data_IF_632579125574
#
_entry.id   IF_632579125574
#
_cell.length_a   1.000
_cell.length_b   1.000
_cell.length_c   1.000
_cell.angle_alpha   90.00
_cell.angle_beta   90.00
_cell.angle_gamma   90.00
#
_symmetry.space_group_name_H-M   'P 1'
#
loop_
_entity.id
_entity.type
_entity.pdbx_description
1 polymer ?
#
# COMPACT_ATOMS: atom_id res chain seq x y z
N UNK A 1 1.60 3.01 -2.68
CA UNK A 1 2.43 3.34 -1.04
C UNK A 1 1.93 4.05 0.03
N UNK A 2 0.66 4.72 -0.25
CA UNK A 2 -0.29 5.04 0.92
C UNK A 2 -0.68 4.04 1.64
N UNK A 3 -1.77 2.77 0.89
CA UNK A 3 -2.17 1.90 0.99
C UNK A 3 -1.85 0.73 1.64
N UNK A 4 -0.22 0.31 1.24
CA UNK A 4 0.48 -0.81 1.80
C UNK A 4 1.41 0.04 2.59
N UNK A 5 1.83 1.59 3.17
CA UNK A 5 2.12 2.61 3.95
C UNK A 5 0.98 2.49 5.38
N UNK A 6 -0.39 2.53 4.83
CA UNK A 6 -1.21 2.63 5.76
C UNK A 6 -1.28 0.83 6.57
N UNK A 7 -1.48 -0.24 5.97
CA UNK A 7 -1.22 -1.32 5.91
C UNK A 7 0.16 -2.09 7.05
N UNK A 8 1.11 -1.24 6.59
CA UNK A 8 2.48 -1.06 7.36
C UNK A 8 2.19 -0.27 8.75
N UNK A 9 1.77 0.58 8.59
CA UNK A 9 1.70 1.63 9.70
C UNK A 9 0.13 0.97 11.13
N UNK A 10 -0.44 0.43 10.47
CA UNK A 10 -1.57 -0.52 11.27
C UNK A 10 -0.86 -1.66 12.05
N UNK A 11 -0.08 -2.24 11.52
CA UNK A 11 0.67 -3.29 11.89
C UNK A 11 1.96 -2.69 12.77
N UNK A 12 2.27 -1.31 12.90
CA UNK A 12 3.47 -0.60 13.29
C UNK A 12 2.65 0.54 14.09
N UNK A 13 1.66 0.78 14.20
CA UNK A 13 0.68 0.88 15.71
C UNK A 13 0.34 -0.23 16.66
N UNK A 14 -0.13 -1.22 15.91
CA UNK A 14 -0.47 -2.13 16.39
C UNK A 14 0.56 -2.90 17.85
N UNK A 15 1.42 -2.84 17.06
CA UNK A 15 2.76 -3.68 17.52
C UNK A 15 3.59 -2.72 18.77
N UNK A 16 3.73 -1.44 18.44
CA UNK A 16 4.56 -0.53 19.06
C UNK A 16 3.47 0.46 19.80
N UNK A 17 2.47 0.50 19.57
CA UNK A 17 1.41 1.60 20.49
C UNK A 17 1.64 3.19 19.81
N UNK A 18 2.66 2.97 18.75
CA UNK A 18 3.37 4.55 17.67
C UNK A 18 2.01 4.90 17.36
N UNK A 19 1.65 5.60 17.74
CA UNK A 19 0.57 7.55 17.26
C UNK A 19 0.81 8.37 17.32
N UNK A 20 2.12 8.77 17.27
CA UNK A 20 3.20 10.02 17.49
C UNK A 20 3.54 10.06 16.33
N UNK A 21 3.13 9.30 15.53
CA UNK A 21 3.48 9.51 13.63
C UNK A 21 2.38 9.73 13.00
N UNK A 22 1.20 10.21 13.79
CA UNK A 22 -0.10 10.90 13.12
C UNK A 22 -0.19 12.22 13.92
N UNK A 23 0.25 12.30 15.14
CA UNK A 23 0.15 13.08 16.14
C UNK A 23 1.35 14.04 15.75
N UNK A 24 2.69 13.45 15.83
CA UNK A 24 3.71 14.78 15.89
C UNK A 24 4.07 14.63 14.47
N UNK A 25 4.17 13.71 13.45
CA UNK A 25 4.42 13.87 12.14
C UNK A 25 3.17 14.01 11.41
N UNK A 26 1.89 13.92 11.51
CA UNK A 26 0.86 15.40 10.63
C UNK A 26 0.12 15.71 11.69
N UNK A 27 0.21 15.96 12.51
CA UNK A 27 -1.12 16.90 13.35
C UNK A 27 -2.00 16.95 13.40
N UNK A 28 -2.21 15.11 13.50
CA UNK A 28 -3.68 14.78 13.54
C UNK A 28 -3.83 14.94 14.89
N UNK A 29 -5.21 15.09 15.36
CA UNK A 29 -5.82 14.73 16.54
C UNK A 29 -6.56 13.79 17.29
N UNK A 30 -5.71 13.19 17.87
CA UNK A 30 -6.56 12.08 18.51
C UNK A 30 -7.21 12.13 19.45
N UNK A 31 -7.13 13.31 20.74
CA UNK A 31 -8.13 13.08 21.34
C UNK A 31 -9.26 12.47 21.65
N UNK A 32 -9.88 13.09 20.70
CA UNK A 32 -11.22 12.67 20.56
C UNK A 32 -11.44 11.35 20.64
N UNK A 33 -10.49 9.98 20.25
CA UNK A 33 -10.69 8.84 20.08
C UNK A 33 -9.88 8.59 21.51
N UNK A 34 -9.13 9.12 22.17
CA UNK A 34 -8.88 8.76 23.46
C UNK A 34 -9.63 8.71 24.27
N UNK A 35 -10.97 10.10 23.97
CA UNK A 35 -11.96 10.37 24.93
C UNK A 35 -12.72 9.19 24.89
N UNK A 36 -12.95 9.37 24.16
CA UNK A 36 -14.17 7.99 23.30
C UNK A 36 -13.32 6.61 24.02
N UNK A 37 -12.62 5.99 23.71
CA UNK A 37 -11.82 5.18 24.06
C UNK A 37 -11.74 4.69 25.78
N UNK A 38 -11.53 5.97 26.77
CA UNK A 38 -11.97 5.83 27.69
C UNK A 38 -13.45 5.67 28.18
N UNK A 39 -14.25 6.23 27.60
CA UNK A 39 -15.68 6.49 28.00
C UNK A 39 -16.48 5.00 27.86
N UNK A 40 -15.98 4.36 26.50
CA UNK A 40 -16.33 2.81 25.94
C UNK A 40 -16.09 1.79 26.59
N UNK A 41 -14.24 1.86 26.70
CA UNK A 41 -13.71 0.77 27.07
C UNK A 41 -12.95 1.02 28.19
N UNK A 42 -13.31 2.00 29.14
CA UNK A 42 -12.42 2.24 30.75
C UNK A 42 -11.99 1.19 31.72
N UNK A 43 -13.18 0.18 31.54
CA UNK A 43 -13.14 -0.89 32.48
C UNK A 43 -12.63 -2.17 31.60
N UNK A 44 -12.98 -2.03 29.92
CA UNK A 44 -11.97 -3.19 29.68
C UNK A 44 -10.36 -3.20 29.51
N UNK A 45 -9.65 -4.07 29.72
CA UNK A 45 -7.98 -4.64 29.57
C UNK A 45 -7.29 -4.41 28.30
N UNK A 46 -8.50 -4.89 27.72
CA UNK A 46 -8.22 -4.60 26.18
C UNK A 46 -7.01 -5.52 25.73
N UNK A 47 -6.63 -6.79 26.18
CA UNK A 47 -5.48 -7.66 26.36
C UNK A 47 -4.75 -7.71 24.82
N UNK A 48 -6.09 -8.03 23.97
CA UNK A 48 -5.78 -8.00 22.59
C UNK A 48 -5.32 -6.89 21.80
N UNK A 49 -5.12 -5.89 22.17
CA UNK A 49 -5.04 -4.74 21.46
C UNK A 49 -3.65 -3.74 22.35
N UNK A 50 -3.29 -4.71 23.20
CA UNK A 50 -1.70 -4.44 24.16
C UNK A 50 -0.76 -4.06 23.11
N UNK A 51 -0.26 -2.65 22.92
CA UNK A 51 1.45 -2.69 22.57
C UNK A 51 2.47 -3.51 22.29
N UNK A 52 3.05 -4.33 21.78
CA UNK A 52 3.90 -5.16 21.76
C UNK A 52 5.49 -4.27 22.20
N UNK A 53 5.71 -3.71 23.50
CA UNK A 53 6.85 -3.00 24.04
C UNK A 53 8.18 -3.03 23.81
N UNK A 54 8.28 -4.62 22.76
CA UNK A 54 9.96 -5.05 22.36
C UNK A 54 10.49 -4.05 21.94
N UNK A 55 9.43 -2.78 20.98
CA UNK A 55 10.26 -2.25 19.96
C UNK A 55 10.01 -0.82 20.22
N UNK A 56 9.86 -0.30 21.34
CA UNK A 56 9.57 0.87 21.90
C UNK A 56 10.89 1.45 22.38
N UNK A 57 11.23 2.39 21.73
CA UNK A 57 12.50 3.00 22.26
C UNK A 57 12.31 3.82 23.38
N UNK A 58 11.02 4.04 24.18
CA UNK A 58 11.16 4.35 25.79
C UNK A 58 9.96 3.51 25.86
N UNK A 59 10.22 2.75 27.19
CA UNK A 59 9.28 2.10 27.81
C UNK A 59 8.10 3.12 28.54
N UNK A 60 6.88 2.85 27.63
CA UNK A 60 5.78 3.35 27.94
C UNK A 60 4.55 2.91 29.16
N UNK A 61 4.53 3.87 30.06
CA UNK A 61 3.85 3.72 31.41
C UNK A 61 3.10 2.68 30.94
N UNK A 62 1.95 2.27 32.26
CA UNK A 62 1.12 1.19 31.72
C UNK A 62 -0.40 2.04 31.72
N UNK A 63 -0.47 3.09 32.20
CA UNK A 63 -1.74 3.63 31.71
C UNK A 63 -1.81 4.12 30.20
N UNK A 64 -0.74 4.91 29.61
CA UNK A 64 -0.50 5.14 28.33
C UNK A 64 -0.67 4.22 27.75
N UNK A 65 0.05 2.93 27.94
CA UNK A 65 -0.23 1.55 27.37
C UNK A 65 -1.09 0.83 27.28
N UNK A 66 -2.29 1.09 28.01
CA UNK A 66 -3.63 0.81 28.15
C UNK A 66 -4.49 1.42 27.52
N UNK A 67 -4.65 2.75 27.27
CA UNK A 67 -5.34 4.00 27.28
C UNK A 67 -5.25 3.58 25.43
N UNK A 68 -3.68 3.39 24.90
CA UNK A 68 -3.51 3.14 23.34
C UNK A 68 -4.01 1.96 22.97
N UNK A 69 -4.10 1.07 23.80
CA UNK A 69 -5.12 -0.26 23.74
C UNK A 69 -6.66 -0.29 23.54
N UNK A 70 -7.35 0.31 24.30
CA UNK A 70 -8.67 0.97 24.31
C UNK A 70 -8.50 1.72 22.56
N UNK A 71 -8.36 2.46 22.70
CA UNK A 71 -8.21 3.79 21.41
C UNK A 71 -8.09 3.01 20.17
N UNK A 72 -6.74 1.65 20.22
CA UNK A 72 -6.64 0.48 19.22
C UNK A 72 -8.12 -0.02 18.81
N UNK A 73 -8.35 -0.96 19.96
CA UNK A 73 -10.15 -1.53 20.19
C UNK A 73 -11.35 -0.74 19.69
N UNK A 74 -11.34 0.27 20.09
CA UNK A 74 -12.51 1.32 19.53
C UNK A 74 -12.06 1.52 18.13
N UNK A 75 -11.35 1.66 17.49
CA UNK A 75 -11.25 2.46 16.08
C UNK A 75 -11.38 1.03 15.49
N UNK A 76 -11.00 -0.38 15.66
CA UNK A 76 -11.11 -1.77 15.17
C UNK A 76 -12.56 -1.86 14.96
N UNK A 77 -13.07 -1.62 16.13
CA UNK A 77 -14.70 -1.67 15.95
C UNK A 77 -15.32 -0.89 15.07
N UNK A 78 -14.94 0.39 14.92
CA UNK A 78 -15.62 1.25 14.13
C UNK A 78 -14.89 0.92 12.64
N UNK A 79 -13.87 0.62 12.24
CA UNK A 79 -13.33 -0.18 10.82
C UNK A 79 -14.37 -1.13 10.91
N UNK A 80 -14.72 -1.98 11.22
CA UNK A 80 -15.66 -3.36 10.75
C UNK A 80 -16.83 -2.45 10.76
N UNK A 81 -17.30 -1.72 11.25
CA UNK A 81 -18.92 -1.31 10.88
C UNK A 81 -18.64 -0.22 9.45
N UNK A 82 -17.53 0.37 9.30
CA UNK A 82 -17.84 1.26 7.66
C UNK A 82 -17.41 0.56 6.84
N UNK A 83 -16.47 -0.81 7.25
CA UNK A 83 -16.33 -1.76 6.08
C UNK A 83 -17.96 -2.30 5.47
N UNK A 84 -18.32 -3.00 7.02
CA UNK A 84 -19.81 -3.26 6.21
C UNK A 84 -20.60 -2.69 5.79
N UNK A 85 -20.99 -0.96 5.95
CA UNK A 85 -21.54 -0.10 5.02
C UNK A 85 -21.43 0.28 4.01
N UNK A 86 -19.59 -0.04 3.49
CA UNK A 86 -19.63 -0.03 2.22
C UNK A 86 -19.35 -1.30 1.38
N UNK A 87 -19.49 -2.29 1.65
CA UNK A 87 -20.28 -3.81 1.14
C UNK A 87 -21.05 -3.46 1.12
N UNK A 88 -22.16 -3.28 2.15
CA UNK A 88 -23.69 -2.91 2.11
C UNK A 88 -23.92 -1.91 0.62
N UNK A 89 -23.78 -1.15 -0.22
CA UNK A 89 -23.74 -0.25 -0.64
C UNK A 89 -23.07 -0.47 -2.04
N UNK A 90 -22.13 -1.91 -1.88
CA UNK A 90 -21.20 -2.21 -3.32
C UNK A 90 -21.13 -3.56 -2.81
N UNK A 91 -22.66 -3.92 -3.27
CA UNK A 91 -22.82 -5.52 -4.06
C UNK A 91 -21.58 -6.23 -4.83
N UNK A 92 -21.58 -5.03 -5.77
CA UNK A 92 -20.78 -5.58 -7.20
C UNK A 92 -19.44 -5.73 -6.60
N UNK A 93 -18.73 -5.62 -5.76
CA UNK A 93 -17.29 -5.91 -4.69
C UNK A 93 -17.14 -6.87 -4.64
N UNK A 94 -18.51 -7.84 -4.62
CA UNK A 94 -18.71 -9.38 -4.18
C UNK A 94 -17.94 -9.51 -2.77
N UNK A 95 -18.20 -9.06 -1.40
CA UNK A 95 -17.65 -8.56 -0.64
C UNK A 95 -18.24 -9.55 0.58
N UNK A 96 -19.19 -10.42 0.54
CA UNK A 96 -20.34 -10.34 1.68
C UNK A 96 -19.69 -11.08 2.54
N UNK A 97 -18.90 -12.43 1.80
CA UNK A 97 -17.90 -13.11 2.77
C UNK A 97 -17.01 -12.22 4.02
N UNK A 98 -17.03 -10.81 3.79
CA UNK A 98 -16.82 -10.39 4.92
C UNK A 98 -17.30 -9.49 5.84
N UNK A 99 -18.96 -9.39 6.00
CA UNK A 99 -19.82 -9.55 6.41
C UNK A 99 -19.57 -10.05 8.50
N UNK A 100 -18.83 -10.29 8.34
CA UNK A 100 -18.64 -11.13 9.63
C UNK A 100 -19.32 -10.74 11.24
N UNK A 101 -19.91 -9.79 11.00
CA UNK A 101 -20.26 -8.83 12.55
C UNK A 101 -21.68 -9.53 12.55
N UNK A 102 -22.58 -9.65 11.25
CA UNK A 102 -23.88 -10.33 11.52
C UNK A 102 -23.89 -11.73 11.91
N UNK A 103 -22.91 -12.71 11.87
CA UNK A 103 -22.58 -13.72 11.98
C UNK A 103 -22.02 -14.09 13.61
N UNK A 104 -21.79 -12.78 14.17
CA UNK A 104 -21.47 -13.23 15.89
C UNK A 104 -22.80 -13.67 17.13
N UNK A 105 -22.60 -13.99 17.59
CA UNK A 105 -23.03 -14.59 18.66
C UNK A 105 -22.60 -14.08 20.06
N UNK A 106 -22.37 -12.85 20.78
CA UNK A 106 -21.74 -12.49 21.97
C UNK A 106 -22.17 -12.92 23.42
N UNK A 107 -23.18 -13.95 23.16
CA UNK A 107 -23.49 -14.56 24.89
C UNK A 107 -23.14 -15.97 24.60
N UNK A 108 -22.95 -16.37 23.35
CA UNK A 108 -22.41 -17.47 23.31
C UNK A 108 -20.97 -17.91 23.17
N UNK A 109 -20.42 -16.28 22.93
CA UNK A 109 -18.81 -16.09 22.40
C UNK A 109 -17.76 -16.50 21.39
N UNK A 110 -18.88 -16.81 20.16
CA UNK A 110 -18.72 -17.84 18.85
C UNK A 110 -19.18 -16.67 17.64
N UNK A 111 -18.16 -16.53 16.93
CA UNK A 111 -18.38 -16.16 15.32
C UNK A 111 -18.67 -17.49 14.19
N UNK A 112 -19.77 -17.47 13.95
CA UNK A 112 -19.73 -18.57 12.69
C UNK A 112 -19.29 -17.77 11.05
N UNK A 113 -18.23 -19.16 10.81
CA UNK A 113 -17.57 -18.55 9.26
C UNK A 113 -17.84 -20.11 8.56
N UNK A 114 -17.71 -19.93 7.45
CA UNK A 114 -18.26 -21.32 6.41
C UNK A 114 -18.33 -22.46 7.20
N UNK A 115 -19.70 -21.96 7.92
CA UNK A 115 -20.31 -23.47 8.21
C UNK A 115 -19.79 -23.85 9.75
N UNK A 116 -19.24 -23.33 10.11
CA UNK A 116 -18.15 -23.49 11.50
C UNK A 116 -18.74 -22.61 12.93
N UNK A 117 -18.40 -22.78 13.75
CA UNK A 117 -18.44 -21.77 15.14
C UNK A 117 -17.27 -21.79 15.04
N UNK A 118 -16.19 -20.40 15.34
CA UNK A 118 -15.45 -20.32 16.17
C UNK A 118 -15.39 -19.26 17.12
N UNK A 119 -14.57 -19.84 18.35
CA UNK A 119 -14.14 -19.25 19.41
C UNK A 119 -13.75 -17.38 19.30
N UNK A 120 -14.45 -16.29 20.17
CA UNK A 120 -14.19 -14.99 20.22
C UNK A 120 -12.98 -14.43 21.02
N UNK A 121 -12.09 -14.20 21.17
CA UNK A 121 -11.21 -13.97 22.21
C UNK A 121 -11.35 -12.51 22.83
N UNK A 122 -12.31 -12.05 22.46
CA UNK A 122 -12.70 -10.63 22.81
C UNK A 122 -14.42 -10.64 22.87
N UNK A 123 -15.78 -10.73 23.44
CA UNK A 123 -16.86 -10.00 23.15
C UNK A 123 -17.50 -9.12 23.99
N UNK A 124 -16.25 -8.13 24.72
CA UNK A 124 -16.88 -7.17 24.84
C UNK A 124 -17.21 -5.67 24.13
N UNK A 125 -18.09 -5.39 23.40
CA UNK A 125 -18.26 -4.81 22.20
C UNK A 125 -19.53 -3.78 22.59
N UNK A 126 -19.27 -2.59 23.74
CA UNK A 126 -20.27 -1.97 23.86
C UNK A 126 -21.22 -1.22 22.95
N UNK A 127 -20.35 -0.68 21.99
CA UNK A 127 -21.08 -0.19 20.99
C UNK A 127 -21.68 -0.82 19.80
N UNK A 128 -21.54 -2.64 19.93
CA UNK A 128 -22.26 -3.12 18.96
C UNK A 128 -23.72 -3.38 19.19
N UNK A 129 -24.67 -2.72 17.93
CA UNK A 129 -25.89 -3.18 17.95
C UNK A 129 -26.47 -4.72 17.19
N UNK A 130 -26.78 -5.35 18.35
CA UNK A 130 -26.99 -6.78 17.54
C UNK A 130 -28.07 -7.04 16.58
N UNK A 131 -28.79 -5.86 16.42
CA UNK A 131 -29.83 -5.63 15.42
C UNK A 131 -29.59 -5.21 14.00
N UNK A 132 -28.44 -4.51 14.31
CA UNK A 132 -27.88 -3.95 13.31
C UNK A 132 -25.96 -3.29 13.44
N UNK A 133 -25.18 -4.32 13.20
CA UNK A 133 -24.32 -4.30 13.95
C UNK A 133 -23.16 -3.90 12.98
N UNK A 134 -23.57 -3.05 12.27
CA UNK A 134 -22.76 -1.95 11.07
C UNK A 134 -23.60 -0.62 11.49
N UNK A 135 -24.38 -0.40 12.18
CA UNK A 135 -24.74 0.79 12.43
C UNK A 135 -23.42 1.67 13.34
N UNK A 136 -23.10 2.60 13.05
CA UNK A 136 -22.41 3.53 13.93
C UNK A 136 -22.80 3.97 15.29
N UNK A 137 -22.95 4.59 16.04
CA UNK A 137 -23.58 5.03 17.42
C UNK A 137 -23.29 6.00 17.34
N UNK A 138 -23.84 7.11 17.86
CA UNK A 138 -24.04 8.72 17.40
C UNK A 138 -22.63 9.24 17.89
N UNK A 139 -22.08 8.41 19.24
CA UNK A 139 -20.50 8.67 19.64
C UNK A 139 -19.68 8.51 18.50
N UNK A 140 -19.72 7.26 17.79
CA UNK A 140 -18.86 6.97 17.00
C UNK A 140 -19.09 7.50 15.54
N UNK A 141 -20.45 7.93 15.32
CA UNK A 141 -20.25 9.44 14.31
C UNK A 141 -19.50 10.58 14.19
N UNK A 142 -19.69 11.00 16.04
CA UNK A 142 -19.19 12.33 16.28
C UNK A 142 -17.74 12.33 15.83
N UNK A 143 -17.16 10.86 16.66
CA UNK A 143 -15.50 10.59 16.54
C UNK A 143 -15.15 10.67 15.25
N UNK A 144 -15.63 9.92 14.16
CA UNK A 144 -15.21 9.66 13.04
C UNK A 144 -15.16 10.78 12.20
N UNK A 145 -16.02 12.12 12.12
CA UNK A 145 -16.04 13.40 12.07
C UNK A 145 -14.98 14.40 12.07
N UNK A 146 -14.92 14.23 13.74
CA UNK A 146 -13.55 14.99 14.10
C UNK A 146 -12.25 14.13 13.69
N UNK A 147 -12.31 13.34 13.51
CA UNK A 147 -11.16 12.56 13.37
C UNK A 147 -10.42 12.94 11.24
N UNK A 148 -12.04 12.79 10.32
CA UNK A 148 -11.74 13.29 9.24
C UNK A 148 -10.96 14.52 9.00
N UNK A 149 -12.03 15.60 9.80
CA UNK A 149 -11.77 16.89 9.78
C UNK A 149 -10.10 17.01 9.95
N UNK A 150 -9.89 16.27 11.06
CA UNK A 150 -8.27 16.57 11.26
C UNK A 150 -7.02 16.12 9.87
N UNK A 151 -7.76 15.07 9.51
CA UNK A 151 -7.47 14.36 8.40
C UNK A 151 -7.19 15.51 7.27
N UNK A 152 -8.06 16.42 6.76
CA UNK A 152 -8.46 17.03 6.04
C UNK A 152 -8.21 18.07 5.76
N UNK A 153 -7.75 18.97 7.27
CA UNK A 153 -7.16 19.96 7.86
C UNK A 153 -5.74 19.85 8.01
N UNK A 154 -4.89 18.72 8.01
CA UNK A 154 -3.29 18.94 7.67
C UNK A 154 -3.10 19.29 6.82
N UNK A 155 -2.28 20.28 6.74
CA UNK A 155 -1.43 20.64 5.23
C UNK A 155 0.00 20.00 5.18
N UNK A 156 0.48 19.50 6.13
CA UNK A 156 1.59 18.16 5.64
C UNK A 156 1.09 17.23 4.82
N UNK A 157 -0.20 16.75 5.59
CA UNK A 157 -0.78 15.40 4.92
C UNK A 157 -0.94 16.14 2.98
N UNK A 158 -2.00 17.06 3.21
CA UNK A 158 -1.94 17.51 1.66
C UNK A 158 -1.13 17.99 0.51
N UNK A 159 0.05 18.58 1.79
CA UNK A 159 1.15 18.71 0.64
C UNK A 159 2.15 17.32 0.19
N UNK A 160 2.15 16.21 1.24
CA UNK A 160 2.44 15.05 0.50
C UNK A 160 1.58 14.11 -0.38
N UNK A 161 0.35 14.54 -0.26
CA UNK A 161 -0.54 13.90 -1.05
C UNK A 161 -0.80 14.42 -2.70
N UNK A 162 -0.14 16.09 -2.25
CA UNK A 162 -0.41 16.14 -4.00
C UNK A 162 1.16 16.28 -4.79
N UNK A 163 2.25 15.86 -3.21
CA UNK A 163 3.66 15.53 -4.32
C UNK A 163 3.54 13.78 -4.98
N UNK A 164 2.46 12.90 -3.90
CA UNK A 164 2.03 11.58 -4.87
C UNK A 164 1.70 11.76 -5.88
N UNK A 165 0.55 12.48 -6.33
CA UNK A 165 -0.35 12.35 -7.14
C UNK A 165 0.27 13.19 -8.54
N UNK A 166 1.53 14.12 -7.71
CA UNK A 166 1.86 14.84 -9.17
C UNK A 166 3.27 14.26 -9.54
N UNK A 167 3.63 12.88 -8.74
CA UNK A 167 4.71 12.47 -9.08
C UNK A 167 4.54 10.65 -9.36
N UNK A 168 3.68 10.08 -8.81
CA UNK A 168 3.31 8.88 -8.34
C UNK A 168 2.34 8.48 -9.34
N UNK A 169 2.12 7.30 -9.40
CA UNK A 169 0.82 6.17 -10.45
C UNK A 169 0.49 5.24 -9.93
N UNK A 170 -0.16 4.22 -10.41
CA UNK A 170 -0.31 3.02 -9.83
C UNK A 170 0.89 2.28 -10.96
N UNK A 171 1.40 2.58 -11.71
CA UNK A 171 2.59 2.02 -12.35
C UNK A 171 3.62 3.15 -13.31
N UNK A 172 4.69 2.70 -13.70
CA UNK A 172 5.71 3.20 -14.12
C UNK A 172 6.34 2.60 -14.97
N UNK A 173 6.72 3.35 -16.32
CA UNK A 173 7.92 3.27 -17.71
C UNK A 173 9.00 4.09 -17.69
N UNK A 174 10.03 3.15 -17.19
CA UNK A 174 11.20 4.28 -17.14
C UNK A 174 12.44 3.32 -17.53
N UNK A 175 13.12 4.13 -19.03
CA UNK A 175 14.43 3.45 -19.41
C UNK A 175 14.09 1.67 -20.09
N UNK A 176 12.91 1.26 -20.00
CA UNK A 176 12.54 -0.29 -20.50
C UNK A 176 12.64 -1.17 -19.15
N UNK A 177 12.42 -0.20 -17.92
CA UNK A 177 11.79 -1.15 -16.52
C UNK A 177 10.17 -0.41 -16.07
N UNK A 178 9.08 -1.55 -15.79
CA UNK A 178 8.43 -1.71 -15.85
C UNK A 178 8.36 -1.67 -13.99
N UNK A 179 7.49 -0.18 -13.99
CA UNK A 179 7.72 -0.69 -11.83
C UNK A 179 6.33 -0.16 -11.77
N UNK A 180 5.68 -1.13 -10.86
CA UNK A 180 4.85 -0.79 -9.97
C UNK A 180 4.63 -1.80 -8.82
N UNK A 181 3.37 -1.37 -7.96
CA UNK A 181 3.80 -2.20 -6.51
C UNK A 181 3.36 -3.80 -6.10
N UNK A 182 2.08 -3.81 -6.37
CA UNK A 182 1.76 -5.38 -5.89
C UNK A 182 2.11 -6.47 -6.79
N UNK A 183 0.62 -5.98 -7.72
CA UNK A 183 0.30 -6.86 -8.61
C UNK A 183 -0.55 -6.89 -9.90
N UNK A 184 -0.78 -7.66 -10.88
CA UNK A 184 -1.18 -7.08 -11.92
C UNK A 184 -2.10 -8.71 -12.09
N UNK A 185 -3.33 -8.68 -11.10
CA UNK A 185 -4.49 -9.91 -11.77
C UNK A 185 -4.37 -10.58 -12.89
N UNK A 186 -4.02 -12.16 -12.50
CA UNK A 186 -4.16 -12.54 -13.75
C UNK A 186 -5.11 -14.00 -13.64
N UNK A 187 -5.34 -14.53 -14.05
CA UNK A 187 -5.90 -16.25 -14.08
C UNK A 187 -4.96 -16.92 -14.21
N UNK A 188 -5.01 -18.66 -13.59
CA UNK A 188 -4.41 -19.30 -13.57
C UNK A 188 -3.38 -20.02 -14.51
N UNK A 189 -4.43 -19.58 -15.74
CA UNK A 189 -3.83 -19.87 -17.33
C UNK A 189 -2.61 -19.07 -18.08
N UNK A 190 -2.49 -17.79 -16.48
CA UNK A 190 -1.66 -16.95 -17.43
C UNK A 190 -2.53 -15.77 -18.35
N UNK A 191 -3.44 -15.85 -18.55
CA UNK A 191 -3.92 -15.24 -18.99
C UNK A 191 -4.70 -13.41 -17.90
N UNK A 192 -4.23 -12.38 -18.59
CA UNK A 192 -5.07 -11.56 -17.88
C UNK A 192 -6.36 -10.91 -16.82
N UNK A 193 -6.39 -10.98 -15.43
CA UNK A 193 -8.47 -11.31 -15.16
C UNK A 193 -8.64 -9.92 -15.78
N UNK A 194 -9.71 -10.40 -15.58
CA UNK A 194 -10.79 -9.29 -15.92
C UNK A 194 -11.92 -9.07 -14.81
N UNK A 195 -11.86 -7.50 -14.36
CA UNK A 195 -12.23 -6.70 -13.41
C UNK A 195 -13.38 -5.44 -13.71
N UNK A 196 -14.47 -5.98 -13.11
CA UNK A 196 -15.23 -5.16 -13.34
C UNK A 196 -15.74 -3.68 -12.67
N UNK A 197 -15.53 -2.77 -13.37
CA UNK A 197 -15.69 -1.33 -12.55
C UNK A 197 -16.56 -0.33 -13.33
N UNK A 198 -17.46 0.44 -12.80
CA UNK A 198 -18.40 1.09 -13.21
C UNK A 198 -19.23 0.43 -14.15
N UNK A 199 -19.77 -1.26 -13.84
CA UNK A 199 -20.50 -1.84 -15.43
C UNK A 199 -19.48 -2.14 -16.67
N UNK A 200 -18.16 -1.77 -16.72
CA UNK A 200 -17.13 -2.20 -17.73
C UNK A 200 -16.14 -3.18 -17.09
N UNK A 201 -15.43 -4.09 -18.04
CA UNK A 201 -14.38 -4.59 -17.80
C UNK A 201 -13.34 -4.21 -18.12
N UNK A 202 -12.28 -4.17 -17.29
CA UNK A 202 -10.48 -3.80 -17.10
C UNK A 202 -9.81 -5.07 -16.80
N UNK A 203 -8.57 -4.61 -17.63
CA UNK A 203 -7.87 -5.65 -17.45
C UNK A 203 -6.03 -5.57 -17.76
N UNK A 204 -5.18 -6.08 -17.49
CA UNK A 204 -3.79 -5.74 -17.72
C UNK A 204 -3.32 -4.09 -17.56
N UNK A 205 -3.07 -3.01 -18.35
CA UNK A 205 -2.56 -1.77 -18.07
C UNK A 205 -3.84 -1.00 -18.35
N UNK A 206 -5.20 -1.59 -18.93
CA UNK A 206 -6.09 -0.61 -18.76
C UNK A 206 -7.01 -0.79 -17.27
N UNK A 207 -6.51 -1.85 -16.65
CA UNK A 207 -7.00 -2.13 -15.27
C UNK A 207 -6.27 -0.95 -14.85
N UNK A 208 -4.97 -1.32 -14.59
CA UNK A 208 -4.56 0.26 -13.68
C UNK A 208 -4.11 1.59 -13.79
N UNK A 209 -4.48 1.63 -15.56
CA UNK A 209 -4.99 3.43 -15.88
C UNK A 209 -6.41 3.54 -15.26
N UNK A 210 -6.82 2.58 -15.68
CA UNK A 210 -8.83 2.83 -14.85
C UNK A 210 -8.58 3.39 -12.95
N UNK A 211 -8.06 2.26 -12.52
CA UNK A 211 -7.37 2.80 -11.02
C UNK A 211 -7.12 3.78 -11.00
N UNK A 212 -5.61 4.26 -11.64
CA UNK A 212 -5.47 5.70 -11.03
C UNK A 212 -6.13 6.55 -11.60
N UNK A 213 -6.93 6.74 -12.76
CA UNK A 213 -8.17 7.67 -12.44
C UNK A 213 -9.02 7.73 -11.09
N UNK A 214 -9.24 6.07 -10.99
CA UNK A 214 -10.43 6.64 -9.71
C UNK A 214 -10.32 7.26 -8.69
N UNK A 215 -8.82 6.89 -8.02
CA UNK A 215 -7.98 7.31 -6.93
C UNK A 215 -8.04 8.95 -7.15
N UNK A 216 -7.25 9.14 -8.20
CA UNK A 216 -7.50 10.73 -8.73
C UNK A 216 -8.79 11.36 -8.32
N UNK A 217 -10.18 10.72 -9.42
CA UNK A 217 -11.31 11.38 -9.18
C UNK A 217 -11.77 11.49 -7.64
N UNK A 218 -11.57 10.61 -6.70
CA UNK A 218 -11.90 10.17 -5.12
C UNK A 218 -10.91 11.63 -4.61
N UNK A 219 -9.95 11.68 -4.86
CA UNK A 219 -9.15 12.99 -4.41
C UNK A 219 -9.37 14.05 -4.65
N UNK A 220 -9.54 14.47 -5.79
CA UNK A 220 -9.62 15.46 -6.28
C UNK A 220 -11.64 15.96 -6.25
N UNK A 221 -11.96 15.21 -5.97
CA UNK A 221 -13.49 14.98 -6.33
C UNK A 221 -13.99 15.88 -7.61
N UNK A 222 -13.70 14.84 -8.76
CA UNK A 222 -13.87 15.89 -10.23
C UNK A 222 -14.44 14.48 -11.04
N UNK A 223 -15.58 15.19 -11.71
CA UNK A 223 -16.80 14.12 -11.90
C UNK A 223 -17.88 14.32 -11.67
N UNK A 224 -18.91 13.05 -11.69
CA UNK A 224 -20.28 13.26 -11.76
C UNK A 224 -20.26 12.95 -10.16
N UNK A 225 -20.95 12.81 -9.18
CA UNK A 225 -21.39 12.59 -8.05
C UNK A 225 -21.02 11.32 -7.58
N UNK A 226 -21.87 10.65 -8.13
CA UNK A 226 -22.11 9.23 -8.34
C UNK A 226 -20.43 8.34 -8.24
N UNK A 227 -19.91 8.64 -9.41
CA UNK A 227 -18.53 8.49 -9.76
C UNK A 227 -17.41 8.76 -8.47
N UNK A 228 -17.25 10.05 -8.16
CA UNK A 228 -17.15 10.58 -7.15
C UNK A 228 -17.26 9.25 -5.55
N UNK A 229 -18.28 9.35 -5.40
CA UNK A 229 -18.54 8.34 -4.30
C UNK A 229 -18.20 6.97 -4.59
N UNK A 230 -18.32 6.19 -5.79
CA UNK A 230 -17.92 5.10 -6.22
C UNK A 230 -16.32 5.18 -5.84
N UNK A 231 -15.63 5.97 -6.55
CA UNK A 231 -14.11 6.19 -6.35
C UNK A 231 -13.52 6.28 -4.66
N UNK A 232 -14.70 6.71 -4.10
CA UNK A 232 -14.30 6.85 -2.67
C UNK A 232 -14.25 5.23 -1.94
N UNK A 233 -15.66 4.59 -2.28
CA UNK A 233 -15.45 2.95 -1.70
C UNK A 233 -14.64 1.98 -2.64
N UNK A 234 -14.15 2.30 -3.28
CA UNK A 234 -13.03 1.65 -4.50
C UNK A 234 -11.83 1.61 -3.98
N UNK A 235 -11.62 2.92 -3.14
CA UNK A 235 -10.15 3.05 -2.63
C UNK A 235 -9.98 2.05 -1.14
N UNK A 236 -11.26 2.32 -0.82
CA UNK A 236 -11.19 1.38 0.35
C UNK A 236 -11.19 -0.51 -0.19
N UNK A 237 -11.92 -0.23 -1.52
CA UNK A 237 -11.74 -2.17 -1.99
C UNK A 237 -10.20 -2.61 -2.39
N UNK A 238 -9.31 -1.03 -2.78
CA UNK A 238 -7.73 -1.88 -3.46
C UNK A 238 -7.30 -2.23 -1.97
N UNK A 239 -7.50 -1.99 -0.94
CA UNK A 239 -6.67 -1.90 0.16
C UNK A 239 -7.07 -4.12 1.04
N UNK A 240 -8.25 -4.32 0.60
CA UNK A 240 -8.81 -5.73 1.01
C UNK A 240 -9.74 -6.30 0.02
N UNK A 241 -9.87 -5.47 -1.33
CA UNK A 241 -10.44 -6.68 -2.62
C UNK A 241 -9.87 -7.49 -2.80
N UNK A 242 -10.39 -8.49 -3.17
CA UNK A 242 -9.92 -9.98 -3.79
C UNK A 242 -8.91 -10.04 -4.94
N UNK A 243 -9.64 -8.70 -5.81
CA UNK A 243 -8.70 -8.32 -7.58
C UNK A 243 -8.18 -7.38 -7.57
N UNK A 244 -8.04 -6.70 -6.45
CA UNK A 244 -7.28 -5.74 -6.54
C UNK A 244 -5.86 -5.89 -6.90
N UNK A 245 -5.56 -4.84 -7.42
CA UNK A 245 -3.70 -4.71 -7.63
C UNK A 245 -3.20 -4.02 -6.64
N UNK A 246 -3.29 -3.47 -6.05
CA UNK A 246 -2.75 -3.27 -4.60
C UNK A 246 -2.78 -4.25 -3.31
N UNK A 247 -3.46 -5.43 -3.39
CA UNK A 247 -3.58 -6.50 -2.65
C UNK A 247 -3.16 -7.89 -3.15
N UNK A 248 -4.70 -8.19 -4.12
CA UNK A 248 -4.30 -9.83 -4.83
C UNK A 248 -4.02 -10.77 -4.08
N UNK A 249 -5.36 -10.92 -2.83
CA UNK A 249 -5.07 -12.13 -2.18
C UNK A 249 -6.68 -12.37 -2.43
N UNK A 250 -6.83 -13.90 -1.20
CA UNK A 250 -8.52 -14.17 -1.56
C UNK A 250 -9.41 -13.45 -0.60
N UNK A 251 -8.91 -13.19 0.49
CA UNK A 251 -9.52 -12.12 1.65
C UNK A 251 -8.18 -11.40 2.54
N UNK A 252 -8.65 -10.36 3.34
CA UNK A 252 -7.51 -9.53 4.16
C UNK A 252 -8.91 -10.11 5.76
N UNK A 253 -7.41 -10.84 6.28
CA UNK A 253 -8.32 -11.87 7.50
C UNK A 253 -7.95 -10.55 8.93
N UNK A 254 -8.12 -9.37 8.59
CA UNK A 254 -8.60 -8.65 9.69
C UNK A 254 -9.22 -9.02 10.71
N UNK A 255 -10.47 -9.17 10.45
CA UNK A 255 -11.14 -9.65 11.84
C UNK A 255 -10.46 -10.82 12.49
N UNK A 256 -10.47 -12.28 11.55
CA UNK A 256 -10.70 -12.99 12.46
C UNK A 256 -8.94 -13.17 13.22
N UNK A 257 -7.47 -12.19 12.78
CA UNK A 257 -6.69 -12.34 13.09
C UNK A 257 -7.02 -11.37 14.73
N UNK A 258 -7.57 -10.98 14.46
CA UNK A 258 -7.63 -9.88 15.72
C UNK A 258 -8.84 -10.92 16.50
N UNK A 259 -8.84 -11.57 16.50
CA UNK A 259 -10.60 -11.85 16.98
C UNK A 259 -10.82 -13.58 17.64
N UNK A 260 -9.86 -14.09 16.48
CA UNK A 260 -9.98 -15.79 16.34
C UNK A 260 -8.65 -16.23 16.63
N UNK A 261 -8.63 -17.29 17.34
CA UNK A 261 -7.23 -17.74 17.96
C UNK A 261 -6.87 -19.20 16.18
N UNK A 262 -7.76 -19.54 15.99
CA UNK A 262 -7.61 -20.52 14.43
C UNK A 262 -6.84 -20.57 13.87
N UNK A 263 -5.75 -20.36 13.53
CA UNK A 263 -5.03 -19.95 12.43
C UNK A 263 -5.15 -20.43 10.96
N UNK A 264 -6.10 -21.46 11.19
CA UNK A 264 -7.05 -21.34 9.22
C UNK A 264 -7.66 -20.52 9.05
N UNK A 265 -8.19 -19.82 9.89
CA UNK A 265 -9.35 -18.58 9.84
C UNK A 265 -8.56 -17.42 9.09
N UNK A 266 -7.09 -17.15 9.55
CA UNK A 266 -6.03 -16.22 8.86
C UNK A 266 -5.51 -16.66 7.53
N UNK A 267 -5.85 -17.50 7.04
CA UNK A 267 -5.06 -17.71 5.69
C UNK A 267 -5.71 -17.12 4.49
N UNK A 268 -4.92 -16.37 4.11
CA UNK A 268 -4.84 -15.45 2.27
C UNK A 268 -4.36 -16.18 1.74
N UNK A 269 -5.13 -16.39 0.42
CA UNK A 269 -4.66 -17.28 -0.58
C UNK A 269 -4.31 -16.22 -1.46
N UNK A 270 -2.77 -15.95 -1.77
CA UNK A 270 -2.04 -15.02 -2.90
C UNK A 270 -3.07 -15.32 -4.17
N UNK A 271 -3.13 -14.09 -5.01
CA UNK A 271 -3.52 -14.17 -6.62
C UNK A 271 -2.45 -15.07 -7.71
N UNK A 272 -3.23 -15.33 -8.62
CA UNK A 272 -2.02 -16.01 -9.04
C UNK A 272 -0.68 -15.32 -9.68
N UNK A 273 -0.97 -13.82 -9.93
CA UNK A 273 0.44 -13.45 -10.10
C UNK A 273 1.51 -13.91 -9.31
N UNK A 274 1.15 -13.98 -8.43
CA UNK A 274 2.94 -14.08 -7.07
C UNK A 274 3.18 -15.58 -7.63
N UNK A 275 2.62 -16.48 -8.23
CA UNK A 275 2.96 -17.33 -8.58
C UNK A 275 3.71 -17.40 -10.08
N UNK A 276 2.79 -16.86 -11.04
CA UNK A 276 2.95 -17.01 -12.21
C UNK A 276 4.35 -15.82 -12.63
N UNK A 277 4.60 -15.07 -11.97
CA UNK A 277 5.72 -14.03 -12.17
C UNK A 277 7.04 -14.46 -11.99
N UNK A 278 7.05 -15.59 -11.66
CA UNK A 278 8.64 -16.68 -11.49
C UNK A 278 8.50 -16.89 -13.07
N UNK A 279 7.71 -17.23 -13.87
CA UNK A 279 7.78 -17.54 -15.21
C UNK A 279 8.15 -16.53 -16.11
N UNK A 280 9.15 -16.67 -17.16
CA UNK A 280 10.10 -15.56 -17.72
C UNK A 280 9.06 -15.21 -18.93
N UNK A 281 8.19 -15.98 -19.71
CA UNK A 281 6.82 -15.71 -20.92
C UNK A 281 6.20 -14.71 -20.33
N UNK A 282 5.74 -15.03 -18.79
CA UNK A 282 4.48 -14.36 -18.29
C UNK A 282 5.23 -12.61 -17.94
N UNK A 283 6.35 -12.88 -17.94
CA UNK A 283 7.70 -11.39 -17.49
C UNK A 283 7.49 -10.68 -19.12
N UNK A 284 7.58 -11.18 -19.95
CA UNK A 284 7.72 -10.80 -21.01
C UNK A 284 5.80 -10.22 -21.66
N UNK A 285 5.35 -11.01 -21.21
CA UNK A 285 3.44 -10.87 -21.72
C UNK A 285 3.14 -10.05 -21.02
N UNK A 286 3.72 -9.79 -19.64
CA UNK A 286 3.19 -8.19 -18.67
C UNK A 286 4.06 -6.96 -19.57
N UNK A 287 5.30 -7.27 -19.93
CA UNK A 287 5.95 -6.00 -20.39
C UNK A 287 5.35 -5.93 -21.86
N UNK A 288 4.94 -6.42 -22.25
CA UNK A 288 4.67 -6.74 -23.69
C UNK A 288 2.79 -5.38 -24.13
N UNK A 289 2.67 -5.99 -22.88
CA UNK A 289 0.68 -5.44 -22.14
C UNK A 289 1.41 -3.80 -22.05
N UNK A 290 2.23 -3.86 -21.29
CA UNK A 290 2.81 -2.40 -21.07
C UNK A 290 3.49 -1.13 -22.05
N UNK A 291 4.00 -2.00 -23.53
CA UNK A 291 4.61 -1.75 -24.47
C UNK A 291 6.04 -1.52 -24.43
N UNK A 292 6.50 -2.32 -23.22
CA UNK A 292 7.86 -2.17 -22.96
C UNK A 292 8.78 -2.77 -23.78
N UNK A 293 9.60 -2.28 -24.32
CA UNK A 293 10.10 -3.10 -25.02
C UNK A 293 11.80 -2.85 -25.23
N UNK A 294 12.80 -4.00 -26.28
CA UNK A 294 14.25 -3.91 -25.96
C UNK A 294 14.64 -4.99 -25.00
N UNK A 295 15.55 -5.46 -25.23
CA UNK A 295 16.29 -7.15 -24.89
C UNK A 295 16.83 -6.77 -23.41
N UNK A 296 16.86 -5.18 -22.86
CA UNK A 296 17.08 -5.32 -21.10
C UNK A 296 16.04 -4.52 -20.92
N UNK A 297 14.99 -5.41 -20.28
CA UNK A 297 13.53 -4.83 -20.32
C UNK A 297 13.06 -5.67 -18.87
N UNK A 298 12.67 -5.22 -17.77
CA UNK A 298 12.87 -5.59 -16.54
C UNK A 298 11.33 -5.33 -15.62
N UNK A 299 10.99 -5.95 -14.82
CA UNK A 299 9.50 -5.57 -14.36
C UNK A 299 10.35 -5.02 -12.35
N UNK A 300 10.23 -4.07 -12.08
CA UNK A 300 10.70 -4.09 -10.64
C UNK A 300 9.25 -3.99 -9.85
N UNK A 301 9.35 -4.86 -8.92
CA UNK A 301 7.90 -4.97 -7.79
C UNK A 301 8.12 -5.01 -6.29
N UNK A 302 6.94 -4.88 -5.40
CA UNK A 302 7.28 -5.12 -4.25
C UNK A 302 6.15 -5.57 -3.36
N UNK A 303 5.37 -4.90 -2.47
CA UNK A 303 4.31 -5.45 -1.87
C UNK A 303 4.72 -6.55 -0.81
N UNK A 304 4.69 -7.64 -1.28
CA UNK A 304 5.96 -9.15 -0.81
C UNK A 304 7.05 -8.66 -0.27
N UNK A 305 7.21 -8.59 0.94
CA UNK A 305 8.71 -8.48 1.11
C UNK A 305 9.11 -9.82 1.08
N UNK A 306 10.43 -9.77 0.43
CA UNK A 306 11.63 -11.25 0.24
C UNK A 306 12.10 -11.68 1.83
N UNK A 307 11.79 -12.91 1.72
CA UNK A 307 11.97 -13.41 3.30
C UNK A 307 13.61 -14.01 2.79
N UNK A 308 14.66 -12.97 3.42
CA UNK A 308 16.27 -13.46 2.41
C UNK A 308 16.76 -14.47 4.19
N UNK A 309 16.57 -14.45 4.82
CA UNK A 309 16.42 -15.65 6.13
C UNK A 309 15.96 -16.62 5.49
N UNK A 310 14.42 -17.17 4.67
CA UNK A 310 14.20 -18.46 4.46
C UNK A 310 14.88 -18.64 2.73
N UNK A 311 15.87 -17.76 2.70
CA UNK A 311 16.27 -18.37 1.41
C UNK A 311 15.63 -17.84 0.03
N UNK A 312 14.66 -16.94 0.43
CA UNK A 312 13.71 -16.36 -1.05
C UNK A 312 14.67 -15.34 -2.11
N UNK A 313 14.99 -15.33 -3.16
CA UNK A 313 15.74 -14.65 -3.95
C UNK A 313 14.81 -13.65 -4.59
N UNK A 314 15.14 -12.34 -4.46
CA UNK A 314 14.66 -10.92 -4.98
C UNK A 314 15.04 -11.18 -6.26
N UNK A 315 15.69 -11.77 -7.15
CA UNK A 315 15.52 -12.05 -8.66
C UNK A 315 15.03 -12.90 -8.92
N UNK A 316 14.08 -12.85 -9.66
CA UNK A 316 13.31 -14.07 -10.33
C UNK A 316 13.03 -13.68 -11.85
N UNK A 317 12.73 -15.07 -12.57
CA UNK A 317 12.13 -14.90 -14.07
C UNK A 317 13.82 -14.83 -14.72
N UNK A 318 14.62 -15.37 -14.45
CA UNK A 318 16.37 -15.47 -15.19
C UNK A 318 16.39 -13.88 -15.45
N UNK A 319 16.58 -13.29 -14.50
CA UNK A 319 16.67 -11.57 -13.86
C UNK A 319 15.56 -10.49 -14.62
N UNK A 320 14.42 -11.04 -15.10
CA UNK A 320 13.27 -10.84 -15.52
C UNK A 320 12.50 -10.31 -14.84
N UNK A 321 12.55 -10.16 -13.43
CA UNK A 321 11.44 -9.97 -12.29
C UNK A 321 12.41 -9.24 -11.33
N UNK A 322 12.44 -8.63 -10.55
CA UNK A 322 12.84 -8.10 -9.41
C UNK A 322 11.94 -7.36 -8.49
N UNK A 323 12.00 -8.23 -7.02
CA UNK A 323 10.99 -7.46 -6.20
C UNK A 323 12.44 -7.04 -4.97
N UNK A 324 11.57 -5.67 -4.70
CA UNK A 324 12.83 -5.20 -4.08
C UNK A 324 12.14 -4.94 -2.70
N UNK A 325 11.01 -5.72 -2.51
CA UNK A 325 10.71 -5.14 -0.92
C UNK A 325 11.33 -6.25 -0.55
N UNK A 326 12.26 -5.67 0.55
CA UNK A 326 12.89 -5.80 2.03
C UNK A 326 12.44 -5.47 3.61
N UNK A 327 11.09 -5.11 3.17
CA UNK A 327 10.42 -4.75 5.18
C UNK A 327 11.00 -3.87 5.59
N UNK A 328 11.19 -2.62 4.92
CA UNK A 328 12.24 -1.21 5.80
C UNK A 328 11.47 -1.35 7.24
N UNK A 329 10.26 -1.51 7.53
CA UNK A 329 9.43 -1.16 9.15
C UNK A 329 10.28 -2.32 9.79
N UNK A 330 10.77 -1.56 10.86
CA UNK A 330 12.05 -2.78 12.00
C UNK A 330 11.14 -3.94 12.17
N UNK A 331 9.47 -3.97 12.47
CA UNK A 331 8.91 -5.30 13.18
C UNK A 331 9.71 -6.61 11.93
N UNK A 332 9.42 -5.81 10.60
CA UNK A 332 9.70 -6.66 9.67
C UNK A 332 11.08 -7.56 9.44
N UNK A 333 12.51 -6.60 9.86
CA UNK A 333 13.46 -7.12 10.01
C UNK A 333 13.75 -8.77 10.21
N UNK A 334 13.31 -9.13 11.63
CA UNK A 334 12.77 -10.30 12.29
C UNK A 334 12.63 -11.36 11.20
N UNK A 335 11.11 -11.20 10.20
CA UNK A 335 10.49 -12.24 9.58
C UNK A 335 11.93 -11.93 8.04
N UNK A 336 12.11 -10.93 7.42
CA UNK A 336 12.58 -10.53 6.02
C UNK A 336 14.24 -10.76 6.70
N UNK A 337 14.96 -10.61 7.87
CA UNK A 337 16.26 -10.84 8.34
C UNK A 337 17.00 -9.57 7.66
N UNK A 338 16.61 -8.58 6.89
CA UNK A 338 17.42 -7.93 5.78
C UNK A 338 16.77 -6.36 6.63
N UNK A 339 17.52 -5.57 6.37
CA UNK A 339 16.30 -3.61 6.58
C UNK A 339 15.84 -3.63 5.26
N UNK A 340 15.90 -4.00 4.08
CA UNK A 340 15.78 -3.91 2.98
C UNK A 340 16.44 -3.95 1.73
N UNK A 341 15.91 -3.43 0.26
CA UNK A 341 16.75 -3.15 -0.64
C UNK A 341 17.08 -1.65 -1.45
N UNK A 342 18.12 -1.42 -2.00
CA UNK A 342 18.44 -0.75 -3.30
C UNK A 342 18.56 -0.94 -4.50
N UNK A 343 17.68 -0.97 -5.61
CA UNK A 343 18.07 -1.03 -6.78
C UNK A 343 18.70 0.35 -7.31
N UNK A 344 20.11 -0.68 -7.79
CA UNK A 344 20.78 1.20 -8.28
C UNK A 344 21.01 0.60 -9.98
N UNK A 345 20.50 1.50 -10.74
CA UNK A 345 20.46 1.55 -12.26
C UNK A 345 21.58 2.29 -12.64
N UNK A 346 22.53 2.31 -13.11
CA UNK A 346 23.67 2.59 -13.33
C UNK A 346 23.91 2.37 -15.33
N UNK A 347 25.01 3.19 -15.93
CA UNK A 347 25.74 3.04 -16.89
C UNK A 347 25.90 1.55 -17.93
N UNK A 348 26.17 0.61 -16.91
CA UNK A 348 26.35 -0.92 -16.95
C UNK A 348 25.53 -2.12 -16.51
N UNK A 349 24.42 -1.29 -16.37
CA UNK A 349 22.82 -2.25 -15.71
C UNK A 349 23.14 -1.99 -14.55
N UNK A 350 22.30 -3.25 -13.76
CA UNK A 350 21.42 -3.15 -12.46
C UNK A 350 22.61 -3.59 -11.54
N UNK A 351 22.40 -3.28 -10.22
CA UNK A 351 23.23 -4.05 -8.99
C UNK A 351 21.56 -3.66 -7.74
N UNK A 352 21.72 -4.90 -7.17
CA UNK A 352 20.57 -5.06 -6.02
C UNK A 352 21.84 -4.86 -4.72
N UNK A 353 21.25 -3.67 -3.62
CA UNK A 353 21.80 -3.73 -2.82
C UNK A 353 20.93 -3.96 -1.78
N UNK A 354 21.35 -5.60 -0.66
CA UNK A 354 20.77 -5.40 0.26
C UNK A 354 21.31 -4.53 1.91
N UNK A 355 20.34 -4.25 2.72
CA UNK A 355 21.13 -3.09 3.62
C UNK A 355 20.98 -4.48 4.86
N UNK A 356 21.72 -4.83 5.86
CA UNK A 356 21.80 -5.32 6.88
C UNK A 356 21.28 -4.80 8.40
N UNK A 357 20.05 -5.35 9.11
CA UNK A 357 19.46 -4.61 9.89
C UNK A 357 20.84 -3.33 11.13
N UNK A 358 20.02 -2.53 11.22
CA UNK A 358 20.64 -1.39 12.05
C UNK A 358 20.74 -1.74 13.33
N UNK A 359 21.52 -2.39 14.00
CA UNK A 359 20.75 -2.14 15.50
C UNK A 359 20.87 -1.26 16.64
N UNK A 360 21.92 -0.34 16.92
CA UNK A 360 22.20 0.51 17.34
C UNK A 360 22.93 1.51 17.81
N UNK A 361 22.52 2.85 17.56
CA UNK A 361 23.17 3.92 17.56
C UNK A 361 24.86 3.78 18.47
N UNK A 362 24.16 3.78 20.09
CA UNK A 362 25.44 3.29 20.43
C UNK A 362 26.28 1.95 20.17
N UNK A 363 25.76 0.70 19.87
CA UNK A 363 26.70 -0.26 19.81
C UNK A 363 27.18 0.17 18.39
N UNK A 364 26.85 0.76 17.17
CA UNK A 364 28.02 1.55 16.21
C UNK A 364 28.78 2.35 16.68
N UNK A 365 28.88 3.24 17.45
CA UNK A 365 30.21 3.87 17.99
C UNK A 365 30.94 2.96 19.53
N UNK A 366 30.21 2.12 19.69
CA UNK A 366 31.46 1.65 20.95
C UNK A 366 31.85 0.39 19.65
N UNK A 367 31.27 -0.15 19.52
CA UNK A 367 32.41 -1.49 18.58
C UNK A 367 32.47 -0.71 16.88
N UNK A 368 32.57 0.68 16.18
CA UNK A 368 33.43 0.71 15.57
C UNK A 368 32.46 0.44 14.43
N UNK A 369 31.22 -0.24 14.34
CA UNK A 369 30.82 -0.73 13.39
C UNK A 369 29.60 0.02 12.45
N UNK A 370 29.75 -0.04 11.02
CA UNK A 370 29.19 0.66 9.93
C UNK A 370 28.16 -0.17 10.16
N UNK A 371 27.54 0.50 8.89
CA UNK A 371 26.08 0.15 8.12
C UNK A 371 26.67 -0.97 6.84
N UNK A 372 26.40 -2.38 7.60
CA UNK A 372 26.79 -3.08 6.30
C UNK A 372 25.41 -3.90 5.13
N UNK A 373 26.47 -3.98 4.25
CA UNK A 373 25.25 -4.18 3.06
C UNK A 373 26.13 -5.17 2.05
N UNK A 374 25.19 -5.97 1.38
CA UNK A 374 26.03 -6.57 0.21
C UNK A 374 25.40 -6.36 -0.83
N UNK A 375 26.23 -6.35 -2.08
CA UNK A 375 25.65 -6.15 -3.63
C UNK A 375 25.60 -7.13 -4.57
N UNK A 376 24.99 -7.15 -4.85
CA UNK A 376 24.92 -8.45 -5.92
C UNK A 376 23.98 -7.93 -7.27
N UNK A 377 25.25 -8.21 -8.18
CA UNK A 377 25.08 -8.02 -9.55
C UNK A 377 23.85 -8.65 -10.30
N UNK A 378 22.85 -7.99 -10.53
CA UNK A 378 21.61 -8.60 -11.46
C UNK A 378 21.86 -8.63 -12.85
N UNK A 379 22.46 -7.54 -13.72
CA UNK A 379 22.67 -7.24 -14.82
C UNK A 379 24.30 -6.59 -15.40
N UNK A 380 24.86 -7.01 -16.24
CA UNK A 380 25.81 -6.38 -16.61
C UNK A 380 25.66 -6.15 -17.91
N UNK A 381 25.54 -4.72 -18.51
CA UNK A 381 25.72 -4.90 -19.56
C UNK A 381 27.40 -4.82 -20.54
N UNK A 382 27.24 -5.35 -21.52
CA UNK A 382 28.70 -5.35 -22.36
C UNK A 382 29.13 -4.10 -22.82
N UNK A 383 27.87 -3.31 -23.06
CA UNK A 383 28.37 -2.01 -23.44
C UNK A 383 27.84 -0.84 -22.96
N UNK A 384 28.14 0.39 -22.25
CA UNK A 384 28.11 1.35 -21.42
C UNK A 384 26.77 2.00 -21.98
N UNK A 385 26.11 2.16 -21.68
CA UNK A 385 24.68 3.15 -21.27
C UNK A 385 24.95 4.38 -21.36
N UNK A 386 24.49 5.25 -22.37
CA UNK A 386 24.77 6.67 -22.41
C UNK A 386 23.61 7.82 -22.00
N UNK A 387 23.72 8.90 -21.65
CA UNK A 387 22.40 9.50 -21.83
C UNK A 387 21.73 9.16 -23.09
N UNK A 388 21.98 9.64 -24.38
CA UNK A 388 21.21 9.44 -25.48
C UNK A 388 20.38 7.64 -25.60
N UNK A 389 21.02 6.69 -24.45
CA UNK A 389 20.18 6.07 -25.11
C UNK A 389 19.21 5.92 -23.54
N UNK A 390 18.80 6.75 -23.17
CA UNK A 390 17.65 6.63 -21.68
C UNK A 390 16.46 7.79 -22.58
N UNK A 391 15.18 7.64 -21.91
CA UNK A 391 13.94 8.16 -22.40
C UNK A 391 14.23 9.41 -22.20
N UNK A 392 15.39 10.09 -21.08
CA UNK A 392 15.57 11.57 -21.01
C UNK A 392 16.72 12.21 -22.61
N UNK A 393 17.43 10.75 -22.69
CA UNK A 393 17.84 11.40 -23.64
C UNK A 393 17.43 11.23 -24.99
N UNK A 394 16.42 10.44 -25.31
CA UNK A 394 15.44 10.34 -26.53
C UNK A 394 14.18 12.19 -26.15
N UNK A 395 13.93 12.28 -24.50
CA UNK A 395 13.66 13.69 -24.61
C UNK A 395 14.25 15.12 -25.48
N UNK A 396 15.50 14.90 -24.75
CA UNK A 396 16.80 15.93 -25.24
C UNK A 396 16.62 15.77 -26.55
N UNK A 397 16.93 14.33 -27.41
CA UNK A 397 16.96 14.74 -28.61
C UNK A 397 16.20 15.40 -29.72
N UNK A 398 14.75 14.84 -29.42
CA UNK A 398 13.68 15.61 -30.04
C UNK A 398 13.52 17.22 -29.53
N UNK A 399 13.93 17.70 -28.44
CA UNK A 399 14.04 19.13 -28.26
C UNK A 399 15.12 19.74 -28.78
N UNK A 400 16.44 19.13 -29.15
CA UNK A 400 17.31 19.73 -30.31
C UNK A 400 16.68 19.65 -31.14
N UNK A 401 15.97 18.69 -31.90
CA UNK A 401 15.67 18.59 -33.55
C UNK A 401 13.97 20.16 -33.72
N UNK A 402 13.74 20.37 -32.78
CA UNK A 402 12.64 21.04 -32.63
C UNK A 402 13.33 22.77 -31.98
N UNK A 403 14.24 22.84 -31.41
CA UNK A 403 15.26 24.06 -31.75
C UNK A 403 15.88 24.10 -33.20
N UNK A 404 16.58 22.96 -33.81
CA UNK A 404 17.06 23.32 -34.98
C UNK A 404 16.25 23.93 -36.10
N UNK A 405 14.61 22.86 -36.00
CA UNK A 405 13.69 23.44 -36.78
C UNK A 405 13.42 24.78 -36.73
N UNK A 406 13.42 25.73 -35.51
CA UNK A 406 12.75 26.90 -35.14
C UNK A 406 14.13 27.72 -35.33
N UNK A 407 15.50 27.23 -35.55
CA UNK A 407 16.49 28.39 -35.66
C UNK A 407 16.48 28.51 -37.25
N UNK A 408 15.95 27.30 -37.97
CA UNK A 408 16.25 27.53 -39.18
C UNK A 408 14.83 28.20 -39.81
N UNK A 409 13.78 27.98 -39.02
CA UNK A 409 12.59 29.45 -39.81
C UNK A 409 13.34 30.47 -39.73
N UNK A 410 13.28 30.96 -38.25
CA UNK A 410 13.97 32.44 -37.91
C UNK A 410 14.86 32.69 -38.81
N UNK A 411 15.88 32.42 -39.23
CA UNK A 411 17.08 32.46 -40.47
C UNK A 411 16.44 32.14 -41.79
N UNK A 412 15.53 31.79 -42.13
CA UNK A 412 15.01 32.05 -43.01
C UNK A 412 13.87 32.87 -43.23
N UNK A 413 13.67 33.60 -42.32
CA UNK A 413 12.24 34.67 -42.35
C UNK A 413 10.90 33.75 -42.15
N UNK A 414 10.78 32.47 -42.06
CA UNK A 414 9.56 31.88 -42.08
C UNK A 414 9.04 32.57 -40.77
N UNK A 415 9.30 32.48 -39.87
CA UNK A 415 8.78 33.50 -37.99
C UNK A 415 9.73 34.59 -38.18
N UNK A 416 8.46 35.60 -37.33
CA UNK A 416 9.79 36.71 -36.97
C UNK A 416 9.44 36.74 -35.68
N UNK A 417 10.51 37.60 -35.04
CA UNK A 417 10.76 37.92 -33.59
C UNK A 417 9.36 38.81 -33.09
N UNK A 418 8.71 38.75 -32.36
CA UNK A 418 8.04 39.59 -31.62
C UNK A 418 8.33 40.45 -30.78
N UNK A 419 8.36 41.51 -31.35
CA UNK A 419 8.61 43.31 -30.95
C UNK A 419 8.09 42.74 -29.18
N UNK A 420 9.35 43.04 -28.35
CA UNK A 420 9.05 42.93 -26.94
C UNK A 420 7.97 44.77 -27.02
N UNK A 421 6.82 44.18 -26.50
CA UNK A 421 6.16 45.74 -26.00
C UNK A 421 6.70 45.96 -24.51
N UNK A 422 7.91 46.87 -24.81
CA UNK A 422 8.06 47.58 -23.40
C UNK A 422 7.03 47.62 -22.49
N UNK A 423 6.74 47.19 -21.44
CA UNK A 423 5.83 47.74 -20.21
C UNK A 423 6.62 48.40 -18.63
#
# INVERSE_FOLDING_TARGET
>A
EMTSSLVGSEMCIRDSGNMATLEDGYGINLLPLATFAMEAYGDDPCALFMPKTKFADNAMDEKTTRLIAQMHKAITIIQFKLEGEIIRRRPEFEMDDRMLLHHIDLKRGVVHIDGKDYTLKDTNWPTLDPKDPYRLSIEEEDLIRKILHSFESSEKMKKHMRCFFRHGGMYQVCNSNLLFHASIPMNPDGTFKSVRILGQDYKGRALLDRVDQLIRTAYFKTGEQEEVEYAHDYIWYLWGGKDSPLFDKSKMATFERAFIEEAETHKEEKGAYYTLREQEEICDKILDEFGVTGMHRHIINGHVPVRSNQGENPIEANGKMLVIDGGFSRPYHLETGIAGYTLVYHSRGFQLVQHEPFESRAKAIEEGLDIKSTTIVVELSSHRQMVKDTDKGADLQSQIKDLEKLLYAYRNGLIKEKERMER
#
